data_IF_931961737842
#
_entry.id   IF_931961737842
#
_cell.length_a   1.000
_cell.length_b   1.000
_cell.length_c   1.000
_cell.angle_alpha   90.00
_cell.angle_beta   90.00
_cell.angle_gamma   90.00
#
_symmetry.space_group_name_H-M   'P 1'
#
loop_
_entity.id
_entity.type
_entity.pdbx_description
1 polymer ?
#
# COMPACT_ATOMS: atom_id res chain seq x y z
N UNK A 1 6.10 -26.68 -4.91
CA UNK A 1 5.66 -26.10 -5.96
C UNK A 1 4.56 -24.80 -5.42
N UNK A 2 4.47 -24.35 -5.56
CA UNK A 2 3.20 -22.90 -5.06
C UNK A 2 2.16 -22.83 -5.90
N UNK A 3 0.68 -22.93 -5.35
CA UNK A 3 -0.01 -23.01 -7.04
C UNK A 3 -0.54 -21.10 -6.51
N UNK A 4 -0.80 -20.93 -7.84
CA UNK A 4 -1.35 -19.42 -7.41
C UNK A 4 -2.57 -19.54 -8.71
N UNK A 5 -3.67 -19.68 -7.71
CA UNK A 5 -5.55 -20.18 -8.85
C UNK A 5 -5.42 -18.66 -8.76
N UNK A 6 -5.48 -18.43 -10.30
CA UNK A 6 -6.03 -16.81 -11.06
C UNK A 6 -7.71 -17.17 -10.53
N UNK A 7 -8.57 -17.82 -10.54
CA UNK A 7 -9.97 -17.77 -10.10
C UNK A 7 -10.41 -17.79 -8.38
N UNK A 8 -9.36 -18.37 -7.51
CA UNK A 8 -9.26 -18.17 -6.49
C UNK A 8 -8.99 -16.59 -5.61
N UNK A 9 -8.31 -15.76 -6.63
CA UNK A 9 -7.21 -15.01 -5.88
C UNK A 9 -8.35 -13.89 -6.54
N UNK A 10 -8.75 -13.65 -7.50
CA UNK A 10 -9.55 -13.22 -8.24
C UNK A 10 -11.40 -12.75 -8.06
N UNK A 11 -11.92 -14.09 -7.40
CA UNK A 11 -13.25 -14.04 -6.35
C UNK A 11 -12.83 -13.60 -4.84
N UNK A 12 -11.66 -13.65 -4.44
CA UNK A 12 -11.44 -13.41 -3.01
C UNK A 12 -11.24 -11.93 -3.30
N UNK A 13 -10.99 -11.42 -4.34
CA UNK A 13 -10.59 -9.20 -4.42
C UNK A 13 -11.83 -8.81 -4.43
N UNK A 14 -12.46 -9.40 -5.82
CA UNK A 14 -13.89 -9.50 -6.26
C UNK A 14 -14.75 -9.42 -5.63
N UNK A 15 -14.77 -10.55 -4.13
CA UNK A 15 -15.53 -10.17 -2.67
C UNK A 15 -15.15 -9.33 -1.89
N UNK A 16 -14.34 -9.12 -2.12
CA UNK A 16 -13.76 -8.25 -0.93
C UNK A 16 -14.17 -6.74 -1.24
N UNK A 17 -13.97 -6.79 -2.47
CA UNK A 17 -14.69 -4.82 -3.68
C UNK A 17 -16.08 -4.96 -2.53
N UNK A 18 -17.14 -6.44 -3.28
CA UNK A 18 -18.42 -5.67 -3.03
C UNK A 18 -18.44 -5.86 -0.99
N UNK A 19 -18.11 -6.56 -0.38
CA UNK A 19 -17.89 -6.41 0.64
C UNK A 19 -17.50 -4.92 1.43
N UNK A 20 -16.31 -4.16 1.06
CA UNK A 20 -16.15 -3.10 1.82
C UNK A 20 -17.24 -1.90 0.94
N UNK A 21 -17.63 -2.25 -0.13
CA UNK A 21 -18.86 -1.27 -1.12
C UNK A 21 -20.07 -1.34 0.38
N UNK A 22 -20.14 -2.66 0.02
CA UNK A 22 -21.41 -3.00 1.72
C UNK A 22 -21.48 -2.32 2.89
N UNK A 23 -19.90 -2.57 3.41
CA UNK A 23 -20.20 -2.15 4.42
C UNK A 23 -19.57 -0.55 4.53
N UNK A 24 -19.49 0.06 3.75
CA UNK A 24 -19.28 1.20 3.60
C UNK A 24 -20.73 2.34 3.82
N UNK A 25 -21.47 1.81 2.59
CA UNK A 25 -22.76 2.10 3.05
C UNK A 25 -23.60 2.21 4.02
N UNK A 26 -23.37 1.02 5.14
CA UNK A 26 -23.66 0.69 6.08
C UNK A 26 -23.23 1.60 7.34
N UNK A 27 -21.67 1.54 7.00
CA UNK A 27 -21.32 2.66 7.82
C UNK A 27 -21.97 4.13 7.67
N UNK A 28 -21.62 4.67 6.46
CA UNK A 28 -22.54 6.14 6.27
C UNK A 28 -23.88 6.37 6.97
N UNK A 29 -24.76 4.85 6.65
CA UNK A 29 -26.27 5.04 7.36
C UNK A 29 -26.08 4.74 8.86
N UNK A 30 -25.35 4.47 9.78
CA UNK A 30 -24.71 4.50 10.78
C UNK A 30 -24.36 6.11 11.41
N UNK A 31 -23.62 6.73 10.29
CA UNK A 31 -23.05 8.28 11.13
C UNK A 31 -23.89 8.96 10.73
N UNK A 32 -25.02 8.79 10.10
CA UNK A 32 -25.92 9.60 9.93
C UNK A 32 -27.09 9.54 11.51
N UNK A 33 -26.94 8.24 11.97
CA UNK A 33 -27.63 8.34 13.07
C UNK A 33 -26.88 8.39 14.33
N UNK A 34 -25.35 8.61 14.48
CA UNK A 34 -24.59 8.83 15.50
C UNK A 34 -23.08 9.46 14.72
N UNK A 35 -22.68 11.09 15.21
CA UNK A 35 -21.89 11.45 14.65
C UNK A 35 -20.42 11.51 15.26
N UNK A 36 -20.31 10.35 15.85
CA UNK A 36 -18.86 10.18 16.73
C UNK A 36 -17.40 10.16 16.17
N UNK A 37 -16.97 11.25 16.30
CA UNK A 37 -15.23 11.13 15.70
C UNK A 37 -14.26 9.99 15.96
N UNK A 38 -14.72 9.31 16.96
CA UNK A 38 -13.76 8.46 17.14
C UNK A 38 -14.48 6.88 16.48
N UNK A 39 -15.57 6.55 16.17
CA UNK A 39 -16.59 5.45 15.69
C UNK A 39 -15.16 4.44 14.87
N UNK A 40 -15.32 3.48 15.01
CA UNK A 40 -14.71 2.06 14.07
C UNK A 40 -15.05 2.47 12.32
N UNK A 41 -16.45 2.76 12.64
CA UNK A 41 -16.58 3.63 10.78
C UNK A 41 -15.62 4.04 10.04
N UNK A 42 -14.59 5.05 10.69
CA UNK A 42 -13.72 5.72 10.22
C UNK A 42 -12.96 4.87 9.02
N UNK A 43 -12.03 3.45 9.58
CA UNK A 43 -12.06 2.28 9.30
C UNK A 43 -12.29 1.74 8.29
N UNK A 44 -13.41 1.80 8.17
CA UNK A 44 -14.05 1.43 6.77
C UNK A 44 -15.06 2.44 5.82
N UNK A 45 -14.54 3.67 6.05
CA UNK A 45 -15.14 4.77 5.28
C UNK A 45 -14.33 4.74 4.32
N UNK A 46 -14.97 4.28 2.78
CA UNK A 46 -14.84 4.79 1.45
C UNK A 46 -14.52 5.91 1.06
N UNK A 47 -13.03 6.23 0.87
CA UNK A 47 -12.28 7.62 0.45
C UNK A 47 -12.03 8.54 1.19
N UNK A 48 -11.56 8.09 2.19
CA UNK A 48 -10.33 8.92 3.61
C UNK A 48 -9.59 7.94 3.66
N UNK A 49 -8.03 8.68 3.66
CA UNK A 49 -6.99 8.24 3.60
C UNK A 49 -6.84 7.61 4.68
N UNK A 50 -6.01 6.54 4.44
CA UNK A 50 -6.04 5.30 5.96
C UNK A 50 -7.09 4.49 6.21
N UNK A 51 -8.10 4.25 5.19
CA UNK A 51 -9.17 3.18 5.27
C UNK A 51 -8.54 2.08 4.95
N UNK A 52 -9.32 0.73 5.24
CA UNK A 52 -9.24 -0.47 4.98
C UNK A 52 -9.93 -0.58 3.53
N UNK A 53 -10.47 0.07 3.08
CA UNK A 53 -10.74 0.14 1.32
C UNK A 53 -9.52 0.61 0.48
N UNK A 54 -9.14 1.91 0.80
CA UNK A 54 -7.20 2.35 -0.15
C UNK A 54 -6.67 1.33 0.69
N UNK A 55 -5.93 1.03 1.50
CA UNK A 55 -5.31 -0.03 1.76
C UNK A 55 -5.58 -1.42 0.57
N UNK A 56 -6.74 -2.02 0.46
CA UNK A 56 -6.75 -3.24 -0.60
C UNK A 56 -6.57 -2.86 -1.82
N UNK A 57 -7.12 -1.24 -2.10
CA UNK A 57 -7.16 -0.62 -3.49
C UNK A 57 -5.87 -1.12 -3.77
N UNK A 58 -4.75 0.03 -2.46
CA UNK A 58 -3.19 -0.05 -3.14
C UNK A 58 -2.57 -1.17 -3.52
N UNK A 59 -3.05 -2.32 -2.81
CA UNK A 59 -2.33 -3.65 -2.85
C UNK A 59 -2.76 -3.88 -3.64
N UNK A 60 -4.08 -3.85 -4.64
CA UNK A 60 -4.32 -4.27 -5.83
C UNK A 60 -3.96 -4.03 -7.04
N UNK A 61 -3.43 -2.51 -6.78
CA UNK A 61 -2.76 -1.97 -7.94
C UNK A 61 -1.62 -2.09 -8.16
N UNK A 62 -1.15 -2.41 -6.67
CA UNK A 62 0.33 -2.88 -6.80
C UNK A 62 0.67 -4.30 -7.74
N UNK A 63 0.04 -4.98 -7.37
CA UNK A 63 -0.03 -6.30 -7.49
C UNK A 63 -0.18 -6.41 -8.97
N UNK A 64 -1.43 -5.31 -9.51
CA UNK A 64 -1.32 -5.45 -10.89
C UNK A 64 0.53 -4.66 -11.94
N UNK A 65 0.84 -3.80 -11.19
CA UNK A 65 2.04 -3.38 -11.82
C UNK A 65 2.65 -4.21 -11.70
N UNK A 66 3.01 -5.16 -10.54
CA UNK A 66 4.24 -5.92 -10.49
C UNK A 66 3.88 -7.14 -11.37
N UNK A 67 2.66 -7.79 -11.65
CA UNK A 67 2.46 -8.76 -12.80
C UNK A 67 2.77 -8.24 -14.09
N UNK A 68 2.09 -6.60 -14.83
CA UNK A 68 2.37 -6.29 -15.64
C UNK A 68 3.74 -6.02 -15.98
N UNK A 69 4.72 -5.81 -14.87
CA UNK A 69 5.96 -5.57 -15.18
C UNK A 69 6.86 -6.65 -15.56
N UNK A 70 6.06 -7.97 -14.53
CA UNK A 70 6.79 -8.96 -14.96
C UNK A 70 6.40 -9.88 -16.47
N UNK A 71 4.82 -9.73 -16.60
CA UNK A 71 4.25 -9.73 -18.26
C UNK A 71 5.62 -8.92 -19.50
N UNK A 72 5.76 -7.88 -18.97
CA UNK A 72 6.79 -6.88 -19.23
C UNK A 72 7.79 -7.33 -20.10
N UNK A 73 8.45 -8.25 -19.74
CA UNK A 73 9.97 -8.58 -19.35
C UNK A 73 9.77 -9.97 -19.88
N UNK A 74 8.91 -10.65 -19.81
CA UNK A 74 8.53 -12.14 -20.02
C UNK A 74 8.69 -12.38 -21.79
N UNK A 75 10.12 -13.40 -22.54
CA UNK A 75 10.53 -13.33 -23.54
C UNK A 75 9.54 -14.42 -24.52
N UNK A 76 8.82 -13.31 -24.88
CA UNK A 76 7.03 -14.41 -25.34
C UNK A 76 8.12 -14.64 -26.93
N UNK A 77 7.55 -15.91 -27.80
CA UNK A 77 7.61 -16.29 -29.06
C UNK A 77 7.09 -14.86 -30.34
N UNK A 78 7.94 -14.72 -31.28
CA UNK A 78 6.96 -13.59 -31.93
C UNK A 78 7.24 -11.80 -31.17
N UNK A 79 7.73 -11.87 -30.86
CA UNK A 79 7.76 -10.19 -30.00
C UNK A 79 7.40 -8.44 -30.77
N UNK A 80 6.46 -8.48 -30.66
CA UNK A 80 6.40 -6.90 -31.20
C UNK A 80 6.77 -6.17 -29.74
N UNK A 81 7.50 -5.66 -30.49
CA UNK A 81 8.39 -4.33 -29.26
C UNK A 81 7.14 -3.19 -28.78
N UNK A 82 6.23 -3.12 -29.62
CA UNK A 82 5.25 -2.28 -29.33
C UNK A 82 4.65 -2.39 -28.31
N UNK A 83 4.03 -3.49 -28.30
CA UNK A 83 3.12 -3.87 -27.47
C UNK A 83 3.30 -4.37 -26.02
N UNK A 84 4.92 -4.78 -26.32
CA UNK A 84 5.96 -5.17 -24.81
C UNK A 84 5.96 -3.40 -24.39
N UNK A 85 6.49 -2.48 -24.50
CA UNK A 85 5.84 -1.14 -24.41
C UNK A 85 5.05 -0.71 -23.51
N UNK A 86 3.80 -1.27 -24.11
CA UNK A 86 2.41 -1.02 -23.57
C UNK A 86 2.17 -1.85 -22.07
N UNK A 87 2.73 -3.17 -21.85
CA UNK A 87 2.92 -3.38 -20.75
C UNK A 87 3.64 -2.88 -19.56
N UNK A 88 4.74 -2.31 -20.18
CA UNK A 88 5.39 -1.87 -19.06
C UNK A 88 5.11 -0.36 -19.09
N UNK A 89 4.15 0.50 -19.76
CA UNK A 89 3.35 1.85 -19.69
C UNK A 89 2.08 1.51 -18.81
N UNK A 90 1.39 0.56 -18.62
CA UNK A 90 0.52 0.06 -17.86
C UNK A 90 0.85 -0.50 -16.27
N UNK A 91 2.02 -1.19 -16.44
CA UNK A 91 2.77 -1.32 -15.21
C UNK A 91 3.28 0.06 -14.48
N UNK A 92 3.91 1.11 -14.91
CA UNK A 92 4.19 2.39 -14.83
C UNK A 92 2.54 3.19 -14.01
N UNK A 93 1.94 2.97 -14.75
CA UNK A 93 0.48 3.61 -14.79
C UNK A 93 0.14 2.87 -13.28
N UNK A 94 -0.10 1.84 -13.33
CA UNK A 94 -0.53 1.18 -11.97
C UNK A 94 0.18 1.49 -11.18
N UNK A 95 1.41 1.40 -11.20
CA UNK A 95 2.12 1.68 -9.40
C UNK A 95 1.83 3.43 -9.59
N UNK A 96 1.91 4.25 -10.59
CA UNK A 96 1.24 5.39 -9.84
C UNK A 96 -0.04 5.58 -9.44
N UNK A 97 -0.67 4.83 -9.84
CA UNK A 97 -2.23 4.85 -9.14
C UNK A 97 -2.18 4.50 -8.04
N UNK A 98 -1.62 3.62 -7.96
CA UNK A 98 -1.33 2.50 -6.27
C UNK A 98 -0.59 3.72 -5.20
N UNK A 99 0.70 4.60 -5.84
CA UNK A 99 0.74 5.81 -4.86
C UNK A 99 -0.41 6.78 -4.66
N UNK A 100 -0.48 7.42 -5.84
CA UNK A 100 -1.82 8.16 -5.68
C UNK A 100 -2.67 8.20 -4.66
N UNK A 101 -3.39 6.33 -4.56
CA UNK A 101 -4.46 6.44 -3.81
C UNK A 101 -3.81 6.44 -2.43
N UNK A 102 -2.54 6.21 -1.86
CA UNK A 102 -2.78 6.50 -0.50
C UNK A 102 -2.00 7.65 -0.16
N UNK A 103 -1.23 8.54 -1.03
CA UNK A 103 -0.34 10.01 -1.26
C UNK A 103 -1.49 11.52 -1.15
N UNK A 104 -2.78 10.93 -2.18
CA UNK A 104 -3.34 11.81 -2.48
C UNK A 104 -2.68 12.90 -3.40
N UNK A 105 -2.22 12.86 -4.71
CA UNK A 105 -1.64 13.01 -5.29
C UNK A 105 -2.20 14.55 -5.68
N UNK A 106 -3.25 13.62 -7.06
CA UNK A 106 -4.14 13.95 -7.77
C UNK A 106 -4.91 15.06 -6.59
N UNK A 107 -5.61 15.30 -5.55
CA UNK A 107 -5.85 16.43 -4.71
C UNK A 107 -5.29 17.31 -4.32
N UNK A 108 -4.03 17.22 -4.55
CA UNK A 108 -2.90 18.29 -4.21
C UNK A 108 -2.73 19.27 -5.39
N UNK A 109 -2.97 18.30 -6.50
CA UNK A 109 -3.07 19.37 -7.98
C UNK A 109 -4.11 19.89 -8.05
N UNK A 110 -5.49 19.57 -7.69
CA UNK A 110 -6.79 19.72 -7.96
C UNK A 110 -6.39 21.50 -7.36
N UNK A 111 -6.39 21.62 -6.02
CA UNK A 111 -6.22 22.57 -4.90
C UNK A 111 -5.35 23.63 -5.63
N UNK A 112 -4.65 23.06 -5.98
CA UNK A 112 -3.20 24.43 -7.11
C UNK A 112 -3.85 24.80 -8.33
N UNK A 113 -4.21 23.49 -9.53
CA UNK A 113 -5.12 24.33 -10.51
C UNK A 113 -6.67 25.07 -10.32
N UNK A 114 -7.28 24.63 -9.22
CA UNK A 114 -8.49 25.40 -9.03
C UNK A 114 -7.90 27.07 -7.96
N UNK A 115 -6.88 27.33 -7.44
CA UNK A 115 -6.31 28.77 -7.16
C UNK A 115 -5.64 29.43 -8.47
N UNK A 116 -4.91 28.81 -9.54
CA UNK A 116 -4.25 29.19 -10.40
C UNK A 116 -6.02 29.66 -11.25
N UNK A 117 -6.86 29.51 -11.74
CA UNK A 117 -7.85 29.52 -12.43
C UNK A 117 -8.71 30.50 -11.92
N UNK A 118 -8.55 31.79 -12.41
CA UNK A 118 -9.64 32.69 -11.48
C UNK A 118 -11.41 31.89 -11.42
N UNK A 119 -11.32 31.77 -9.71
CA UNK A 119 -12.96 31.35 -9.21
C UNK A 119 -14.24 31.65 -9.87
N UNK A 120 -14.43 32.99 -10.98
CA UNK A 120 -15.30 33.17 -11.34
C UNK A 120 -15.88 31.90 -12.76
N UNK A 121 -15.10 31.34 -12.82
CA UNK A 121 -15.74 30.24 -13.90
C UNK A 121 -16.34 29.21 -13.29
N UNK A 122 -17.62 28.64 -13.23
CA UNK A 122 -17.62 27.79 -12.75
C UNK A 122 -18.15 26.10 -13.13
N UNK A 123 -16.47 26.11 -13.64
CA UNK A 123 -16.54 24.91 -14.29
C UNK A 123 -15.14 24.30 -13.46
N UNK A 124 -15.00 24.32 -12.29
CA UNK A 124 -13.91 24.04 -11.45
C UNK A 124 -13.48 22.72 -11.75
N UNK A 125 -14.77 21.90 -11.78
CA UNK A 125 -14.86 19.87 -12.11
C UNK A 125 -13.75 19.93 -13.89
N UNK A 126 -14.65 20.98 -14.33
CA UNK A 126 -14.06 20.54 -16.09
C UNK A 126 -12.59 20.88 -16.48
N UNK A 127 -12.08 21.61 -15.17
CA UNK A 127 -10.47 21.60 -15.68
C UNK A 127 -9.94 19.98 -15.22
N UNK A 128 -10.53 19.41 -14.25
CA UNK A 128 -9.82 17.99 -14.11
C UNK A 128 -10.65 16.40 -14.76
N UNK A 129 -11.77 16.71 -15.06
CA UNK A 129 -12.56 16.35 -15.68
C UNK A 129 -12.25 15.95 -17.27
N UNK A 130 -12.22 17.41 -17.95
CA UNK A 130 -11.99 17.08 -19.16
C UNK A 130 -10.61 16.70 -19.79
N UNK A 131 -9.22 16.79 -19.21
CA UNK A 131 -7.96 16.01 -19.34
C UNK A 131 -8.30 14.79 -19.13
N UNK A 132 -8.93 13.99 -17.99
CA UNK A 132 -9.43 12.73 -17.69
C UNK A 132 -9.76 11.98 -18.86
N UNK A 133 -10.82 12.49 -19.01
CA UNK A 133 -11.93 12.06 -20.25
C UNK A 133 -11.52 12.52 -21.67
N UNK A 134 -10.52 13.32 -21.97
CA UNK A 134 -9.53 13.02 -23.29
C UNK A 134 -8.78 11.84 -23.22
N UNK A 135 -7.88 11.73 -21.81
CA UNK A 135 -7.17 10.38 -21.63
C UNK A 135 -7.93 9.41 -21.97
N UNK A 136 -8.87 9.12 -21.17
CA UNK A 136 -9.74 8.26 -21.45
C UNK A 136 -10.43 8.09 -22.92
N UNK A 137 -10.73 8.88 -23.74
CA UNK A 137 -10.71 8.63 -24.87
C UNK A 137 -9.50 8.31 -25.87
N UNK A 138 -8.56 8.67 -25.50
CA UNK A 138 -7.09 8.33 -26.07
C UNK A 138 -6.91 7.44 -26.11
N UNK A 139 -6.83 6.61 -24.72
CA UNK A 139 -6.47 4.98 -24.04
C UNK A 139 -6.71 4.07 -24.77
N UNK A 140 -7.90 4.10 -25.38
CA UNK A 140 -8.48 2.83 -26.28
C UNK A 140 -7.74 2.79 -27.71
N UNK A 141 -7.09 4.48 -28.51
CA UNK A 141 -6.74 4.47 -29.84
C UNK A 141 -5.29 4.35 -29.81
N UNK A 142 -5.20 4.62 -28.64
CA UNK A 142 -3.12 4.46 -28.31
C UNK A 142 -2.81 2.96 -27.48
N UNK A 143 -3.64 1.89 -27.29
CA UNK A 143 -3.59 1.16 -26.92
C UNK A 143 -4.62 0.20 -28.09
N UNK A 144 -4.61 0.44 -29.00
CA UNK A 144 -5.37 -0.30 -30.30
C UNK A 144 -5.14 -1.64 -30.73
N UNK A 145 -3.36 -1.29 -30.64
CA UNK A 145 -2.60 -2.50 -31.47
C UNK A 145 -2.25 -3.17 -30.24
N UNK A 146 -2.03 -2.96 -29.32
CA UNK A 146 -1.90 -4.13 -27.92
C UNK A 146 -2.80 -4.82 -27.63
N UNK A 147 -4.12 -3.99 -27.67
CA UNK A 147 -5.60 -4.99 -27.26
C UNK A 147 -5.49 -6.13 -28.41
N UNK A 148 -5.54 -5.38 -30.18
CA UNK A 148 -5.64 -6.44 -30.62
C UNK A 148 -4.88 -7.80 -30.65
N UNK A 149 -3.55 -7.57 -29.87
CA UNK A 149 -2.93 -8.93 -29.78
C UNK A 149 -3.07 -9.57 -28.94
N UNK A 150 -3.91 -9.21 -27.83
CA UNK A 150 -4.46 -10.23 -26.96
C UNK A 150 -5.49 -11.57 -27.52
N UNK A 151 -5.28 -12.28 -26.50
CA UNK A 151 -6.63 -13.82 -26.74
C UNK A 151 -7.72 -12.73 -26.60
N UNK A 152 -8.90 -13.84 -27.35
CA UNK A 152 -9.96 -12.50 -27.24
C UNK A 152 -10.78 -12.65 -26.14
N UNK A 153 -10.53 -13.28 -24.77
CA UNK A 153 -11.03 -13.41 -23.72
C UNK A 153 -10.65 -12.38 -23.20
N UNK A 154 -9.19 -12.45 -22.98
CA UNK A 154 -8.48 -11.15 -22.40
C UNK A 154 -8.27 -10.01 -22.22
N UNK A 155 -9.10 -9.64 -23.81
CA UNK A 155 -8.90 -8.19 -24.38
C UNK A 155 -10.13 -8.18 -23.93
N UNK A 156 -11.57 -8.97 -24.04
CA UNK A 156 -12.66 -8.19 -23.32
C UNK A 156 -12.43 -8.04 -21.89
N UNK A 157 -12.50 -8.87 -21.54
CA UNK A 157 -11.91 -8.72 -19.36
C UNK A 157 -10.95 -7.44 -19.34
N UNK A 158 -9.99 -7.55 -20.10
CA UNK A 158 -9.53 -5.97 -20.20
C UNK A 158 -9.91 -4.95 -20.54
N UNK A 159 -11.10 -4.81 -21.33
CA UNK A 159 -11.68 -3.38 -21.69
C UNK A 159 -12.97 -3.50 -20.91
N UNK A 160 -13.51 -4.78 -20.73
CA UNK A 160 -14.44 -4.50 -19.36
C UNK A 160 -13.98 -3.83 -17.68
N UNK A 161 -12.74 -4.36 -17.58
CA UNK A 161 -12.28 -3.44 -15.90
C UNK A 161 -12.01 -2.48 -16.46
N UNK A 162 -11.17 -1.89 -17.39
CA UNK A 162 -10.92 -0.56 -17.66
C UNK A 162 -12.52 0.14 -18.15
N UNK A 163 -13.18 -0.18 -18.31
CA UNK A 163 -14.57 0.68 -17.81
C UNK A 163 -15.54 0.61 -16.92
N UNK A 164 -15.09 -0.47 -16.55
CA UNK A 164 -15.79 -0.08 -14.70
C UNK A 164 -15.29 0.76 -13.90
N UNK A 165 -13.34 0.61 -13.87
CA UNK A 165 -12.87 1.38 -13.09
C UNK A 165 -12.68 2.93 -13.44
N UNK A 166 -12.93 3.33 -14.67
CA UNK A 166 -12.86 4.39 -15.12
C UNK A 166 -13.77 5.21 -15.41
N UNK A 167 -15.35 4.07 -15.78
CA UNK A 167 -16.73 4.46 -15.24
C UNK A 167 -16.82 4.47 -14.10
N UNK A 168 -15.81 3.86 -13.34
CA UNK A 168 -16.77 4.34 -11.52
C UNK A 168 -16.43 5.92 -11.31
N UNK A 169 -14.70 6.15 -11.30
CA UNK A 169 -14.55 7.48 -11.30
C UNK A 169 -15.27 8.71 -12.08
N UNK A 170 -15.33 8.45 -13.19
CA UNK A 170 -15.88 9.70 -14.13
C UNK A 170 -17.32 9.64 -14.09
N UNK A 171 -17.83 8.69 -14.14
CA UNK A 171 -19.29 8.74 -13.77
C UNK A 171 -19.94 9.12 -12.36
N UNK A 172 -19.34 8.77 -11.40
CA UNK A 172 -19.58 8.96 -10.24
C UNK A 172 -19.20 10.53 -9.73
N UNK A 173 -18.08 10.98 -9.98
CA UNK A 173 -17.46 11.77 -9.94
C UNK A 173 -18.49 13.13 -10.11
N UNK A 174 -18.40 12.65 -11.67
CA UNK A 174 -19.99 13.93 -12.55
C UNK A 174 -20.88 14.52 -11.78
N UNK A 175 -21.87 12.90 -11.12
CA UNK A 175 -22.60 13.05 -10.39
C UNK A 175 -22.44 13.20 -9.02
N UNK A 176 -21.84 13.37 -8.12
CA UNK A 176 -21.43 13.81 -6.76
C UNK A 176 -21.57 15.29 -6.95
N UNK A 177 -20.86 16.02 -7.43
CA UNK A 177 -20.71 17.11 -7.91
C UNK A 177 -22.18 17.76 -8.87
N UNK A 178 -22.47 17.49 -9.42
CA UNK A 178 -24.16 17.96 -10.19
C UNK A 178 -24.78 18.03 -8.61
N UNK A 179 -24.80 16.85 -7.82
CA UNK A 179 -25.58 17.09 -6.55
C UNK A 179 -24.96 18.01 -5.45
N UNK A 180 -23.44 18.21 -5.44
CA UNK A 180 -23.49 19.15 -4.60
C UNK A 180 -23.42 20.78 -5.11
N UNK A 181 -23.48 20.58 -6.14
CA UNK A 181 -24.02 22.06 -6.66
C UNK A 181 -25.21 22.45 -6.95
N UNK A 182 -26.03 21.58 -7.05
CA UNK A 182 -27.67 21.66 -7.16
C UNK A 182 -28.00 21.78 -5.84
N UNK A 183 -27.61 21.32 -4.59
CA UNK A 183 -27.76 21.32 -2.92
C UNK A 183 -27.11 22.85 -2.31
N UNK A 184 -26.23 23.11 -3.03
CA UNK A 184 -26.05 24.58 -2.06
C UNK A 184 -26.69 25.73 -2.81
N UNK A 185 -28.33 25.30 -3.81
CA UNK A 185 -29.25 26.04 -3.74
C UNK A 185 -30.59 25.50 -3.23
N UNK A 186 -30.71 24.58 -2.59
CA UNK A 186 -31.58 24.11 -1.43
C UNK A 186 -31.34 23.54 0.21
N UNK A 187 -32.14 24.13 0.58
CA UNK A 187 -31.44 23.54 1.89
C UNK A 187 -32.21 22.51 2.66
N UNK A 188 -31.59 20.94 2.28
CA UNK A 188 -32.13 19.95 2.66
C UNK A 188 -30.83 19.44 2.64
N UNK A 189 -29.90 19.87 3.39
CA UNK A 189 -28.56 19.63 4.11
C UNK A 189 -28.22 17.41 4.63
N UNK A 190 -29.55 17.04 5.05
CA UNK A 190 -29.47 15.90 5.27
C UNK A 190 -29.67 14.58 3.77
N UNK A 191 -30.59 14.99 3.10
CA UNK A 191 -30.83 13.84 2.27
C UNK A 191 -29.50 14.23 0.99
N UNK A 192 -29.37 14.97 0.91
CA UNK A 192 -27.83 15.31 -0.03
C UNK A 192 -26.70 14.58 0.54
N UNK A 193 -26.65 14.38 1.77
CA UNK A 193 -25.02 14.11 2.35
C UNK A 193 -25.58 12.70 2.54
N UNK A 194 -26.59 11.83 2.48
CA UNK A 194 -27.02 10.63 2.24
C UNK A 194 -26.73 10.18 0.56
N UNK A 195 -27.24 10.99 -0.52
CA UNK A 195 -26.73 10.64 -1.25
C UNK A 195 -25.14 10.47 -2.13
N UNK A 196 -24.65 11.79 -1.77
CA UNK A 196 -23.27 11.99 -2.20
C UNK A 196 -22.13 11.03 -0.85
N UNK A 197 -22.86 10.45 0.04
CA UNK A 197 -21.88 9.04 0.63
C UNK A 197 -22.29 7.26 -0.06
N UNK A 198 -23.37 7.53 -0.64
CA UNK A 198 -23.91 6.25 -1.48
C UNK A 198 -23.22 6.35 -2.66
N UNK A 199 -23.24 7.92 -3.71
CA UNK A 199 -22.19 7.67 -4.99
C UNK A 199 -21.07 7.48 -4.59
N UNK A 200 -19.97 7.87 -3.52
CA UNK A 200 -18.75 7.81 -3.33
C UNK A 200 -17.99 6.39 -3.43
N UNK A 201 -19.47 6.08 -2.33
CA UNK A 201 -18.87 4.35 -2.13
C UNK A 201 -19.52 3.44 -3.23
N UNK A 202 -20.13 3.65 -4.13
CA UNK A 202 -20.23 2.91 -5.39
C UNK A 202 -19.17 3.43 -6.32
N UNK A 203 -18.36 4.25 -6.16
CA UNK A 203 -17.24 4.99 -7.30
C UNK A 203 -16.00 4.16 -6.61
N UNK A 204 -15.52 4.30 -5.38
CA UNK A 204 -14.48 3.24 -4.68
C UNK A 204 -14.63 1.34 -5.02
N UNK A 205 -16.04 1.39 -4.93
CA UNK A 205 -16.92 -0.15 -4.93
C UNK A 205 -16.48 -0.63 -6.47
N UNK A 206 -17.15 0.36 -7.72
CA UNK A 206 -16.67 0.33 -8.97
C UNK A 206 -15.01 0.30 -9.28
N UNK A 207 -14.06 1.23 -8.65
CA UNK A 207 -12.55 1.18 -9.07
C UNK A 207 -11.84 -0.03 -8.33
N UNK A 208 -12.15 -0.32 -7.05
CA UNK A 208 -11.85 -1.54 -6.34
C UNK A 208 -12.54 -2.76 -7.43
N UNK A 209 -13.39 -2.95 -8.11
CA UNK A 209 -13.79 -4.32 -8.63
C UNK A 209 -13.14 -3.98 -9.92
N UNK A 210 -13.26 -2.77 -10.35
CA UNK A 210 -12.32 -2.83 -11.93
C UNK A 210 -11.02 -3.43 -11.71
N UNK A 211 -10.40 -3.16 -10.73
CA UNK A 211 -9.03 -3.35 -10.70
C UNK A 211 -8.60 -4.89 -10.21
N UNK A 212 -9.58 -5.50 -9.64
CA UNK A 212 -9.62 -7.16 -8.97
C UNK A 212 -9.82 -7.77 -10.05
N UNK A 213 -10.72 -7.09 -10.47
CA UNK A 213 -11.00 -8.25 -11.94
C UNK A 213 -9.66 -7.90 -13.28
N UNK A 214 -9.11 -6.84 -13.12
CA UNK A 214 -8.35 -6.78 -13.85
C UNK A 214 -6.86 -7.53 -13.46
N UNK A 215 -6.80 -7.23 -12.07
CA UNK A 215 -5.89 -8.45 -11.63
C UNK A 215 -6.32 -9.83 -11.52
N UNK A 216 -7.58 -10.39 -11.81
CA UNK A 216 -7.88 -11.81 -12.06
C UNK A 216 -7.60 -11.91 -13.44
N UNK A 217 -7.81 -11.16 -14.45
CA UNK A 217 -7.45 -10.94 -15.88
C UNK A 217 -6.20 -10.99 -16.44
N UNK A 218 -5.21 -10.60 -15.57
CA UNK A 218 -3.44 -10.66 -15.65
C UNK A 218 -3.08 -12.06 -15.35
N UNK A 219 -3.63 -12.81 -13.88
CA UNK A 219 -3.35 -13.89 -13.36
C UNK A 219 -3.86 -14.80 -14.33
N UNK A 220 -4.85 -15.09 -14.81
CA UNK A 220 -5.71 -16.17 -16.45
C UNK A 220 -4.51 -15.92 -17.48
N UNK A 221 -3.92 -14.87 -17.77
CA UNK A 221 -3.27 -14.38 -18.74
C UNK A 221 -2.26 -14.96 -18.80
N UNK A 222 -1.52 -14.39 -17.56
CA UNK A 222 -0.13 -15.81 -17.07
C UNK A 222 -0.16 -16.88 -16.49
N UNK A 223 -1.08 -17.58 -16.73
CA UNK A 223 -1.55 -18.97 -16.55
C UNK A 223 -1.27 -19.51 -18.14
N UNK A 224 -1.96 -18.93 -18.83
CA UNK A 224 -1.34 -19.14 -20.87
C UNK A 224 -0.46 -18.84 -20.83
N UNK A 225 -0.03 -17.76 -20.62
CA UNK A 225 1.36 -17.23 -21.31
C UNK A 225 2.52 -17.68 -20.29
N UNK A 226 2.72 -17.68 -19.40
CA UNK A 226 3.93 -18.06 -18.59
C UNK A 226 3.90 -19.91 -18.16
N UNK A 227 2.22 -20.15 -17.55
CA UNK A 227 2.03 -21.40 -16.71
C UNK A 227 2.85 -21.78 -15.62
N UNK A 228 4.08 -21.92 -15.53
CA UNK A 228 4.96 -22.07 -14.31
C UNK A 228 5.91 -21.09 -14.68
N UNK A 229 6.31 -20.53 -13.38
CA UNK A 229 7.80 -19.65 -13.01
C UNK A 229 8.36 -19.85 -11.80
N UNK A 230 9.66 -20.11 -12.04
CA UNK A 230 10.46 -20.15 -11.20
C UNK A 230 11.36 -19.35 -11.03
N UNK A 231 11.19 -18.70 -9.56
CA UNK A 231 11.87 -18.39 -8.60
C UNK A 231 13.38 -18.97 -7.75
N UNK A 232 14.21 -17.90 -8.37
CA UNK A 232 15.87 -18.57 -7.91
C UNK A 232 16.27 -17.10 -7.14
N UNK A 233 16.76 -17.94 -6.05
CA UNK A 233 17.37 -16.86 -5.21
C UNK A 233 18.95 -16.35 -4.92
N UNK A 234 19.26 -15.98 -5.84
CA UNK A 234 20.91 -15.94 -6.06
C UNK A 234 21.36 -15.06 -6.41
N UNK A 235 22.69 -14.33 -5.71
CA UNK A 235 23.65 -12.72 -6.43
C UNK A 235 23.85 -13.03 -7.83
N UNK A 236 23.72 -14.53 -8.74
CA UNK A 236 24.07 -14.66 -9.94
C UNK A 236 22.69 -14.71 -10.78
N UNK A 237 22.71 -13.82 -12.01
CA UNK A 237 21.51 -13.94 -13.07
C UNK A 237 21.71 -15.52 -13.63
N UNK A 238 20.09 -16.39 -13.87
CA UNK A 238 19.61 -16.58 -14.13
C UNK A 238 19.68 -17.34 -15.76
N UNK A 239 20.59 -18.16 -16.23
CA UNK A 239 20.71 -17.99 -17.77
C UNK A 239 19.03 -18.71 -18.27
N UNK A 240 18.16 -19.21 -17.74
CA UNK A 240 17.18 -19.40 -18.05
C UNK A 240 16.27 -18.35 -18.42
N UNK A 241 15.10 -18.05 -19.42
CA UNK A 241 13.93 -17.99 -19.42
C UNK A 241 12.87 -17.10 -18.59
N UNK A 242 12.82 -18.57 -18.16
CA UNK A 242 11.53 -19.00 -16.96
C UNK A 242 11.72 -18.61 -15.36
N UNK A 243 13.01 -17.91 -15.30
CA UNK A 243 13.73 -18.30 -13.96
C UNK A 243 13.82 -17.09 -13.67
N UNK A 244 12.79 -16.30 -12.46
CA UNK A 244 13.24 -14.81 -11.98
C UNK A 244 14.05 -14.95 -10.96
N UNK A 245 15.48 -14.06 -11.01
CA UNK A 245 16.71 -14.26 -10.01
C UNK A 245 16.43 -13.00 -8.80
N UNK A 246 16.06 -13.39 -8.00
CA UNK A 246 15.62 -12.56 -6.81
C UNK A 246 17.19 -12.55 -5.91
N UNK A 247 18.15 -11.27 -6.37
CA UNK A 247 19.34 -10.79 -5.89
C UNK A 247 19.28 -10.49 -4.18
N UNK A 248 19.56 -11.08 -3.35
CA UNK A 248 19.52 -10.40 -1.46
C UNK A 248 20.47 -8.97 -1.59
N UNK A 249 21.58 -8.95 -1.97
CA UNK A 249 21.99 -7.96 -2.12
C UNK A 249 21.49 -6.89 -2.85
N UNK A 250 21.39 -6.90 -4.51
CA UNK A 250 20.50 -5.92 -5.35
C UNK A 250 19.24 -5.59 -4.75
N UNK A 251 18.63 -6.37 -4.07
CA UNK A 251 16.73 -6.00 -3.91
C UNK A 251 16.92 -5.17 -2.12
N UNK A 252 18.45 -5.32 -1.35
CA UNK A 252 18.52 -4.70 0.45
C UNK A 252 19.25 -3.38 -0.23
N UNK A 253 19.82 -3.14 -1.37
CA UNK A 253 19.96 -1.71 -1.91
C UNK A 253 19.60 -1.09 -2.50
N UNK A 254 18.63 -1.48 -3.43
CA UNK A 254 17.43 -0.91 -3.60
C UNK A 254 16.78 -0.28 -3.05
N UNK A 255 16.54 -1.07 -1.82
CA UNK A 255 15.54 -0.70 -0.77
C UNK A 255 16.16 0.26 -0.08
N UNK A 256 17.37 0.35 0.75
CA UNK A 256 17.99 1.55 1.16
C UNK A 256 18.12 2.49 0.69
N UNK A 257 18.75 2.44 -0.71
CA UNK A 257 18.69 3.78 -2.30
C UNK A 257 17.23 4.23 -1.80
N UNK A 258 16.39 3.88 -2.03
CA UNK A 258 15.06 4.35 -2.55
C UNK A 258 14.91 4.82 -0.61
N UNK A 259 14.82 4.50 1.02
CA UNK A 259 14.95 4.88 1.87
C UNK A 259 15.77 6.35 1.66
N UNK A 260 16.88 6.02 1.74
CA UNK A 260 17.97 6.83 1.70
C UNK A 260 17.20 8.30 0.89
N UNK A 261 16.60 8.43 -0.41
CA UNK A 261 15.93 9.77 -1.06
C UNK A 261 15.39 10.05 -0.50
N UNK A 262 14.09 8.61 0.03
CA UNK A 262 12.69 9.66 0.78
C UNK A 262 12.89 10.09 1.92
N UNK A 263 13.75 9.69 2.86
CA UNK A 263 13.79 10.58 3.76
C UNK A 263 14.92 11.77 3.85
N UNK A 264 15.80 11.87 2.61
CA UNK A 264 16.37 13.04 2.23
C UNK A 264 15.43 14.15 2.02
N UNK A 265 14.88 13.80 0.93
CA UNK A 265 13.25 14.72 0.72
C UNK A 265 12.51 15.04 1.55
N UNK A 266 12.10 14.10 2.38
CA UNK A 266 11.21 14.37 3.79
C UNK A 266 11.76 14.94 4.82
N UNK A 267 12.86 14.52 5.47
CA UNK A 267 13.72 16.55 5.59
C UNK A 267 13.64 17.76 5.38
N UNK A 268 14.15 17.27 4.12
CA UNK A 268 14.58 18.69 3.63
C UNK A 268 13.07 19.45 3.70
N UNK A 269 11.61 18.87 3.26
CA UNK A 269 10.30 19.23 2.96
C UNK A 269 10.37 19.76 4.71
N UNK A 270 10.86 19.24 5.85
CA UNK A 270 10.41 19.59 7.12
C UNK A 270 11.34 20.80 7.47
N UNK A 271 12.24 20.62 7.13
CA UNK A 271 13.53 22.46 7.32
C UNK A 271 12.77 22.88 6.25
N UNK A 272 12.03 22.66 5.12
CA UNK A 272 11.09 23.95 4.26
C UNK A 272 10.10 24.53 5.42
N UNK A 273 9.52 23.52 6.28
CA UNK A 273 8.32 23.44 6.85
C UNK A 273 8.18 24.44 8.36
N UNK A 274 9.63 24.06 8.55
CA UNK A 274 10.09 25.14 9.87
C UNK A 274 10.44 26.64 9.36
N UNK A 275 10.02 27.45 8.27
CA UNK A 275 10.67 28.65 7.58
C UNK A 275 9.19 29.26 8.22
N UNK A 276 9.67 30.52 8.56
CA UNK A 276 8.68 31.49 9.37
C UNK A 276 7.50 31.63 8.28
N UNK A 277 7.76 31.47 7.13
CA UNK A 277 6.32 32.18 6.10
C UNK A 277 6.26 30.91 5.12
N UNK A 278 6.24 29.96 5.54
CA UNK A 278 5.88 28.60 5.57
C UNK A 278 4.45 28.18 5.14
N UNK A 279 3.75 28.03 3.99
CA UNK A 279 2.63 27.62 3.56
C UNK A 279 2.34 26.75 2.64
N UNK A 280 1.42 25.76 2.98
CA UNK A 280 1.26 24.66 2.12
C UNK A 280 -0.66 24.73 1.91
N UNK A 281 -1.00 25.62 1.03
CA UNK A 281 -1.96 25.86 0.33
C UNK A 281 -2.61 24.64 -0.15
N UNK A 282 -1.91 23.55 -0.91
CA UNK A 282 -2.15 22.72 -1.72
C UNK A 282 -1.74 21.50 -1.31
N UNK A 283 -0.83 21.16 -0.22
CA UNK A 283 -0.69 19.88 0.57
C UNK A 283 0.46 19.36 -0.13
N UNK A 284 1.05 20.06 -0.98
CA UNK A 284 2.30 19.10 -1.75
C UNK A 284 3.66 18.80 -0.56
N UNK A 285 3.39 19.30 0.72
CA UNK A 285 4.90 19.20 1.17
C UNK A 285 4.26 17.81 2.28
N UNK A 286 2.69 17.41 2.12
CA UNK A 286 2.60 16.56 2.67
C UNK A 286 3.01 14.89 2.43
N UNK A 287 3.08 14.97 0.89
CA UNK A 287 2.45 13.80 0.07
C UNK A 287 4.01 13.53 0.42
N UNK A 288 5.20 14.46 0.46
CA UNK A 288 6.60 14.08 0.42
C UNK A 288 7.19 13.96 1.80
N UNK A 289 6.65 14.16 3.05
CA UNK A 289 6.93 13.76 4.14
C UNK A 289 6.38 12.77 5.00
N UNK A 290 7.37 11.98 5.31
CA UNK A 290 7.62 10.56 5.92
C UNK A 290 6.79 10.85 7.36
N UNK A 291 7.01 11.39 7.63
CA UNK A 291 5.80 11.86 9.03
C UNK A 291 4.55 11.89 9.08
N UNK A 292 4.13 11.86 7.75
CA UNK A 292 2.93 12.13 7.56
C UNK A 292 1.81 10.97 6.77
N UNK A 293 0.87 10.79 7.30
CA UNK A 293 0.01 9.27 6.63
C UNK A 293 0.00 8.88 5.61
N UNK A 294 -0.93 9.73 4.68
CA UNK A 294 -1.16 10.25 3.81
C UNK A 294 0.16 10.34 2.47
N UNK A 295 1.30 9.75 2.68
CA UNK A 295 2.52 10.38 1.92
C UNK A 295 2.98 9.09 1.03
N UNK A 296 3.94 9.21 0.14
CA UNK A 296 4.70 8.51 -0.70
C UNK A 296 5.46 8.01 0.13
N UNK A 297 6.65 7.88 1.27
CA UNK A 297 6.99 7.46 2.46
C UNK A 297 6.14 6.00 2.77
N UNK A 298 5.24 6.51 3.45
CA UNK A 298 4.23 5.84 3.82
C UNK A 298 4.01 4.48 2.97
N UNK A 299 3.68 5.12 1.88
CA UNK A 299 3.10 3.91 0.87
C UNK A 299 4.11 3.22 0.61
N UNK A 300 5.71 3.62 0.71
CA UNK A 300 6.67 2.53 0.51
C UNK A 300 6.94 1.77 1.93
N UNK A 301 6.80 2.11 2.99
CA UNK A 301 7.06 1.37 4.15
C UNK A 301 5.71 0.38 4.43
N UNK A 302 4.43 0.41 4.13
CA UNK A 302 3.40 -0.52 4.28
C UNK A 302 3.99 -1.59 3.43
N UNK A 303 4.32 -1.25 1.96
CA UNK A 303 4.77 -2.19 0.65
C UNK A 303 5.95 -3.00 1.06
N UNK A 304 7.09 -2.16 1.66
CA UNK A 304 7.92 -3.01 2.24
C UNK A 304 7.93 -4.09 3.52
N UNK A 305 7.02 -3.92 4.03
CA UNK A 305 6.04 -5.27 5.28
C UNK A 305 5.59 -5.34 4.32
N UNK A 306 5.09 -5.58 3.65
CA UNK A 306 3.95 -6.42 2.93
C UNK A 306 5.03 -7.60 2.03
N UNK A 307 6.05 -7.05 1.32
CA UNK A 307 6.96 -7.69 0.73
C UNK A 307 7.92 -8.41 1.87
N UNK A 308 7.96 -8.05 2.87
CA UNK A 308 8.72 -8.84 3.92
C UNK A 308 7.78 -10.38 4.88
N UNK A 309 6.39 -9.78 4.33
CA UNK A 309 4.78 -10.86 4.80
C UNK A 309 5.48 -11.79 3.75
N UNK A 310 5.48 -11.56 2.36
CA UNK A 310 5.75 -12.54 1.25
C UNK A 310 6.60 -13.26 1.79
N UNK A 311 8.19 -12.59 1.91
CA UNK A 311 9.03 -13.68 1.90
C UNK A 311 8.83 -14.59 2.65
N UNK A 312 8.30 -13.87 4.13
CA UNK A 312 7.97 -15.02 5.58
C UNK A 312 7.05 -16.17 5.49
N UNK A 313 5.99 -16.04 3.84
CA UNK A 313 5.34 -17.04 4.06
C UNK A 313 6.09 -17.63 2.52
N UNK A 314 6.97 -17.34 2.08
CA UNK A 314 7.51 -18.14 1.14
C UNK A 314 8.38 -18.76 1.58
N UNK A 315 9.36 -18.51 2.78
CA UNK A 315 9.91 -19.67 3.84
C UNK A 315 9.24 -20.55 4.23
N UNK A 316 8.23 -20.67 4.82
CA UNK A 316 7.32 -21.31 5.37
C UNK A 316 6.95 -22.24 4.67
N UNK A 317 6.31 -21.86 2.87
CA UNK A 317 6.00 -22.87 2.31
C UNK A 317 7.66 -23.70 1.60
N UNK A 318 8.29 -22.95 1.55
CA UNK A 318 9.28 -23.86 1.41
C UNK A 318 9.86 -25.06 1.95
N UNK A 319 9.55 -24.93 3.42
CA UNK A 319 9.86 -25.69 4.83
C UNK A 319 8.84 -26.60 4.83
N UNK A 320 7.55 -26.32 4.10
CA UNK A 320 6.85 -27.62 4.16
C UNK A 320 6.48 -29.03 3.58
N UNK A 321 7.56 -28.89 2.53
CA UNK A 321 7.85 -30.09 1.44
C UNK A 321 8.16 -31.31 2.31
N UNK A 322 8.42 -31.13 3.90
CA UNK A 322 9.38 -32.56 4.03
C UNK A 322 8.76 -32.61 6.15
N UNK A 323 7.74 -32.06 6.22
CA UNK A 323 7.30 -31.95 7.35
C UNK A 323 6.68 -32.95 8.54
N UNK A 324 7.41 -33.22 9.75
CA UNK A 324 7.14 -33.82 11.02
C UNK A 324 6.50 -33.00 11.88
N UNK A 325 6.25 -33.09 12.84
CA UNK A 325 5.27 -32.25 13.87
C UNK A 325 6.33 -31.29 14.41
N UNK A 326 7.68 -31.72 14.81
CA UNK A 326 8.26 -30.18 14.92
C UNK A 326 8.73 -29.70 13.88
N UNK A 327 8.44 -29.47 12.67
CA UNK A 327 8.62 -28.97 11.44
C UNK A 327 7.45 -27.96 11.14
N UNK A 328 6.50 -28.56 11.66
CA UNK A 328 4.95 -27.86 11.41
C UNK A 328 5.00 -26.43 12.40
N UNK A 329 5.53 -26.79 13.51
CA UNK A 329 5.87 -25.51 14.35
C UNK A 329 6.41 -24.65 13.87
N UNK A 330 7.91 -24.77 13.57
CA UNK A 330 8.96 -24.00 12.91
C UNK A 330 8.01 -23.10 11.42
N UNK A 331 7.14 -23.65 10.83
CA UNK A 331 6.11 -23.35 9.99
C UNK A 331 5.67 -22.06 10.01
N UNK A 332 4.84 -22.34 10.83
CA UNK A 332 3.79 -21.57 11.55
C UNK A 332 4.31 -20.13 12.28
N UNK A 333 5.40 -20.66 12.92
CA UNK A 333 6.11 -19.26 13.30
C UNK A 333 6.39 -18.22 11.91
N UNK A 334 7.02 -18.53 10.85
CA UNK A 334 6.81 -18.05 9.82
C UNK A 334 5.71 -17.37 9.67
N UNK A 335 4.72 -18.28 9.64
CA UNK A 335 3.21 -17.63 9.16
C UNK A 335 2.72 -16.59 10.06
N UNK A 336 2.88 -16.72 11.10
CA UNK A 336 2.55 -15.69 12.51
C UNK A 336 2.96 -14.74 12.45
N UNK A 337 4.62 -14.60 12.04
CA UNK A 337 5.65 -13.41 11.48
C UNK A 337 4.94 -12.75 10.74
N UNK A 338 4.69 -13.31 9.45
CA UNK A 338 3.89 -13.40 7.77
C UNK A 338 2.79 -12.04 8.26
N UNK A 339 2.01 -12.47 9.52
CA UNK A 339 0.72 -12.09 9.75
C UNK A 339 1.10 -10.38 10.62
N UNK A 340 1.87 -10.74 11.24
CA UNK A 340 2.35 -9.81 12.23
C UNK A 340 2.51 -8.61 11.26
N UNK A 341 3.82 -8.67 10.20
CA UNK A 341 4.00 -7.69 9.29
C UNK A 341 2.69 -7.51 8.42
N UNK A 342 1.66 -7.60 8.41
CA UNK A 342 0.64 -7.61 7.48
C UNK A 342 0.01 -6.70 8.51
N UNK A 343 0.38 -6.90 10.20
CA UNK A 343 -0.75 -5.95 10.97
C UNK A 343 -0.07 -4.62 11.31
N UNK A 344 1.20 -4.86 11.40
CA UNK A 344 1.78 -3.48 11.11
C UNK A 344 2.03 -2.61 10.07
N UNK A 345 1.72 -3.65 9.06
CA UNK A 345 1.32 -2.34 7.64
C UNK A 345 -0.08 -1.89 7.30
N UNK A 346 -0.68 -2.76 8.32
CA UNK A 346 -2.08 -2.28 8.35
C UNK A 346 -2.51 -1.10 9.39
N UNK A 347 -1.55 -0.90 10.30
CA UNK A 347 -1.54 0.08 11.61
C UNK A 347 -0.89 0.93 11.19
N UNK A 348 0.36 0.99 9.88
CA UNK A 348 0.94 1.97 9.32
C UNK A 348 0.00 2.86 8.38
N UNK A 349 -0.74 2.19 8.42
CA UNK A 349 -1.80 2.26 6.50
C UNK A 349 -2.97 3.26 7.07
N UNK A 350 -3.22 2.19 8.76
CA UNK A 350 -4.56 3.38 9.28
C UNK A 350 -4.61 3.90 10.02
N UNK A 351 -3.15 4.04 10.98
CA UNK A 351 -3.27 5.32 12.15
C UNK A 351 -4.09 4.71 13.16
N UNK A 352 -3.63 3.45 13.69
CA UNK A 352 -4.31 2.53 14.68
C UNK A 352 -3.70 2.87 16.03
N UNK A 353 -2.51 2.95 15.95
CA UNK A 353 -2.13 3.02 17.14
C UNK A 353 -2.20 5.26 17.53
N UNK A 354 -2.15 5.84 16.12
CA UNK A 354 -2.29 7.00 16.83
C UNK A 354 -3.87 7.17 17.13
N UNK A 355 -4.72 6.44 16.52
CA UNK A 355 -6.60 6.81 16.85
C UNK A 355 -6.60 6.19 18.29
N UNK A 356 -5.59 5.69 18.66
CA UNK A 356 -6.01 4.74 20.17
C UNK A 356 -4.86 5.27 21.44
N UNK A 357 -3.99 6.26 21.15
CA UNK A 357 -2.86 6.91 21.59
C UNK A 357 -3.61 8.31 22.84
N UNK A 358 -4.86 8.89 21.88
CA UNK A 358 -5.52 9.80 23.02
C UNK A 358 -6.22 9.37 24.45
N UNK A 359 -7.38 8.47 23.79
CA UNK A 359 -7.91 7.85 24.78
C UNK A 359 -7.17 7.07 26.09
N UNK A 360 -6.23 5.93 25.57
CA UNK A 360 -5.34 5.51 26.40
C UNK A 360 -4.71 6.46 27.36
N UNK A 361 -3.88 8.02 26.89
CA UNK A 361 -3.29 8.49 27.32
C UNK A 361 -4.57 9.23 28.54
N UNK A 362 -5.19 9.79 28.17
CA UNK A 362 -6.51 10.10 29.08
C UNK A 362 -6.70 9.00 30.05
N UNK A 363 -6.57 7.51 29.96
CA UNK A 363 -7.48 7.09 30.83
C UNK A 363 -6.31 6.23 31.72
N UNK A 364 -5.31 6.19 31.22
CA UNK A 364 -3.85 6.18 32.09
C UNK A 364 -3.24 7.61 32.68
N UNK A 365 -3.75 8.53 32.46
CA UNK A 365 -3.10 9.33 32.62
C UNK A 365 -1.58 9.22 32.45
N UNK A 366 -1.51 9.25 31.20
CA UNK A 366 0.54 9.18 31.19
C UNK A 366 0.81 10.61 30.33
N UNK A 367 2.34 10.61 30.79
CA UNK A 367 2.68 11.85 30.30
C UNK A 367 4.20 11.75 30.14
N UNK A 368 5.43 12.68 29.58
CA UNK A 368 7.09 12.32 29.28
C UNK A 368 6.92 11.44 28.33
N UNK A 369 7.57 10.69 28.57
CA UNK A 369 8.31 9.66 27.85
C UNK A 369 7.15 8.93 27.50
N UNK A 370 5.74 8.54 27.86
CA UNK A 370 4.76 7.67 27.77
C UNK A 370 3.72 8.79 27.35
N UNK A 371 4.14 9.28 26.88
CA UNK A 371 2.76 10.92 26.07
C UNK A 371 2.18 10.10 24.95
N UNK A 372 2.44 9.76 24.15
CA UNK A 372 2.44 8.59 23.19
C UNK A 372 2.12 7.59 24.07
N UNK A 373 0.67 7.38 24.05
CA UNK A 373 0.88 5.73 25.35
C UNK A 373 0.41 4.67 24.46
N UNK A 374 0.35 4.78 23.11
CA UNK A 374 0.45 3.23 22.31
C UNK A 374 1.83 2.57 22.66
N UNK A 375 2.99 3.72 23.07
CA UNK A 375 4.14 3.15 23.29
C UNK A 375 4.13 1.84 24.60
N UNK A 376 3.14 1.98 25.54
CA UNK A 376 3.32 1.07 26.04
C UNK A 376 2.47 -0.46 25.51
N UNK A 377 1.08 -0.64 24.76
CA UNK A 377 0.80 -1.82 24.51
C UNK A 377 2.18 -1.97 23.45
N UNK A 378 2.68 -1.38 22.61
CA UNK A 378 3.54 -1.64 21.63
C UNK A 378 4.80 -2.26 22.18
N UNK A 379 5.30 -2.25 23.41
CA UNK A 379 6.66 -2.53 23.86
C UNK A 379 5.93 -3.50 24.74
N UNK A 380 4.53 -3.88 25.04
CA UNK A 380 4.39 -5.27 25.64
C UNK A 380 3.92 -6.47 24.13
N UNK A 381 3.44 -6.01 23.28
CA UNK A 381 3.40 -6.85 22.26
C UNK A 381 4.94 -7.03 21.77
N UNK A 382 5.72 -6.23 21.35
CA UNK A 382 7.41 -6.65 20.79
C UNK A 382 8.30 -7.20 21.99
N UNK A 383 7.90 -7.35 23.74
CA UNK A 383 8.55 -7.63 23.92
C UNK A 383 7.48 -9.59 23.29
N UNK A 384 6.35 -9.59 23.80
CA UNK A 384 6.09 -10.58 23.57
C UNK A 384 6.65 -11.53 22.69
N UNK A 385 6.54 -10.96 21.09
CA UNK A 385 6.68 -11.70 20.16
C UNK A 385 8.71 -11.83 20.21
N UNK A 386 9.43 -10.92 20.74
CA UNK A 386 10.63 -11.02 21.23
C UNK A 386 10.71 -12.74 21.79
N UNK A 387 9.92 -12.77 23.12
CA UNK A 387 9.88 -14.02 24.09
C UNK A 387 9.74 -15.08 22.91
N UNK A 388 8.65 -15.08 22.38
CA UNK A 388 7.66 -16.25 21.11
C UNK A 388 8.51 -16.55 20.09
N UNK A 389 9.60 -15.98 20.12
CA UNK A 389 10.48 -16.21 18.23
C UNK A 389 11.60 -16.62 18.96
N UNK A 390 12.65 -16.62 20.87
CA UNK A 390 13.48 -17.00 21.04
C UNK A 390 14.40 -18.52 20.81
N UNK A 391 12.84 -19.21 20.68
CA UNK A 391 13.43 -20.67 20.85
C UNK A 391 13.60 -21.14 19.36
N UNK A 392 12.91 -20.40 18.08
CA UNK A 392 12.88 -20.17 16.84
C UNK A 392 14.06 -19.66 16.31
N UNK A 393 14.86 -18.62 17.05
CA UNK A 393 15.69 -17.95 16.41
C UNK A 393 17.24 -18.42 17.11
N UNK A 394 17.23 -19.38 17.98
CA UNK A 394 18.21 -20.42 18.47
C UNK A 394 18.51 -21.80 17.19
N UNK A 395 17.58 -21.67 16.75
CA UNK A 395 17.64 -22.77 15.17
C UNK A 395 17.63 -22.25 14.46
N UNK A 396 17.65 -21.19 13.78
CA UNK A 396 18.36 -20.14 12.69
C UNK A 396 19.61 -20.63 12.70
N UNK A 397 20.45 -20.54 11.14
CA UNK A 397 21.77 -19.99 11.66
C UNK A 397 22.25 -18.83 11.43
N UNK A 398 23.38 -18.81 12.28
CA UNK A 398 23.60 -17.86 13.15
C UNK A 398 23.80 -16.22 12.79
N UNK A 399 24.44 -15.90 11.15
CA UNK A 399 24.49 -15.01 10.77
C UNK A 399 22.63 -15.03 10.31
N UNK A 400 21.82 -15.29 9.99
CA UNK A 400 20.02 -14.36 9.77
C UNK A 400 19.69 -14.45 11.37
N UNK A 401 20.17 -15.02 12.42
CA UNK A 401 19.71 -14.99 13.57
C UNK A 401 20.30 -13.09 13.67
N UNK A 402 21.30 -13.09 13.27
CA UNK A 402 22.07 -11.42 14.08
C UNK A 402 21.49 -10.67 13.02
N UNK A 403 21.43 -10.43 11.70
CA UNK A 403 20.51 -9.63 10.65
C UNK A 403 19.43 -9.59 11.35
N UNK A 404 18.65 -10.46 11.52
CA UNK A 404 16.84 -10.22 12.13
C UNK A 404 17.19 -9.51 13.62
N UNK A 405 17.64 -9.47 14.25
CA UNK A 405 17.58 -9.38 15.23
C UNK A 405 18.38 -7.80 15.45
N UNK A 406 19.04 -7.41 14.25
CA UNK A 406 19.72 -6.30 13.68
C UNK A 406 18.49 -5.50 13.53
N UNK A 407 17.74 -6.24 12.32
CA UNK A 407 16.82 -5.30 11.95
C UNK A 407 15.94 -5.08 12.83
N UNK A 408 15.31 -5.73 13.86
CA UNK A 408 14.38 -5.54 14.70
C UNK A 408 14.95 -4.81 15.64
N UNK A 409 15.82 -4.67 15.67
CA UNK A 409 16.59 -3.65 17.12
C UNK A 409 16.59 -2.44 16.73
N UNK A 410 16.93 -1.95 15.32
CA UNK A 410 16.91 -0.85 14.80
C UNK A 410 15.49 -0.06 14.67
N UNK A 411 14.45 -1.43 14.35
CA UNK A 411 12.75 -0.74 14.06
C UNK A 411 12.63 -0.27 15.09
N UNK A 412 12.49 -1.50 16.38
CA UNK A 412 11.80 -1.16 17.59
C UNK A 412 12.74 0.52 18.33
N UNK A 413 13.77 0.84 17.97
CA UNK A 413 14.37 1.53 18.66
C UNK A 413 13.96 2.86 17.28
N UNK A 414 13.32 2.88 16.57
CA UNK A 414 12.62 3.98 15.37
C UNK A 414 11.34 4.23 16.61
N UNK A 415 10.33 3.30 16.17
CA UNK A 415 9.22 2.41 16.50
C UNK A 415 8.60 3.31 17.84
N UNK A 416 9.36 2.44 18.39
CA UNK A 416 9.69 2.97 20.19
C UNK A 416 10.30 4.15 21.06
N UNK A 417 11.51 3.72 21.03
CA UNK A 417 12.84 4.36 21.27
C UNK A 417 12.69 5.85 21.19
N UNK A 418 12.71 6.38 19.46
CA UNK A 418 12.63 7.66 19.55
C UNK A 418 11.68 8.38 19.49
N UNK A 419 10.43 7.74 19.70
CA UNK A 419 9.62 8.43 19.59
C UNK A 419 9.08 8.37 21.20
N UNK A 420 9.81 7.65 21.67
CA UNK A 420 9.24 8.30 23.19
C UNK A 420 10.22 9.37 23.98
N UNK A 421 11.47 9.78 23.02
CA UNK A 421 12.02 10.97 23.42
C UNK A 421 11.02 11.96 22.25
N UNK A 422 10.60 12.02 21.65
CA UNK A 422 9.72 13.32 20.64
C UNK A 422 8.58 13.01 21.79
N UNK A 423 8.08 12.57 22.55
CA UNK A 423 6.75 12.64 23.31
C UNK A 423 7.40 13.59 24.47
N UNK A 424 8.63 12.88 24.77
CA UNK A 424 9.10 14.23 26.40
C UNK A 424 9.05 15.50 25.74
N UNK A 425 9.01 16.25 24.89
CA UNK A 425 9.30 17.65 24.44
C UNK A 425 7.53 18.06 23.83
N UNK A 426 7.01 17.11 23.64
CA UNK A 426 5.92 17.24 23.29
C UNK A 426 4.66 17.40 24.46
N UNK A 427 5.21 16.13 25.58
CA UNK A 427 4.29 16.06 26.53
C UNK A 427 4.93 17.88 27.78
N UNK A 428 6.01 18.17 27.57
CA UNK A 428 6.25 19.76 28.29
C UNK A 428 5.59 20.89 27.54
N UNK A 429 5.73 21.05 26.29
CA UNK A 429 5.30 22.01 25.36
C UNK A 429 3.50 21.93 24.77
N UNK A 430 3.34 21.28 25.18
CA UNK A 430 2.09 21.02 24.87
C UNK A 430 1.62 21.14 22.93
N UNK A 431 3.17 20.95 22.30
CA UNK A 431 2.77 20.62 21.05
C UNK A 431 4.53 19.96 20.30
N UNK A 432 4.63 19.70 19.63
CA UNK A 432 5.47 19.45 18.55
C UNK A 432 6.88 20.83 18.38
N UNK A 433 8.05 20.49 19.46
CA UNK A 433 9.03 21.37 19.36
C UNK A 433 10.06 21.49 18.39
N UNK A 434 11.12 21.79 18.01
CA UNK A 434 12.45 21.56 17.12
C UNK A 434 13.29 20.12 17.57
N UNK A 435 12.46 19.40 18.59
CA UNK A 435 13.45 17.74 18.66
C UNK A 435 12.45 16.96 18.22
N UNK A 436 10.99 17.00 18.48
CA UNK A 436 10.72 16.63 17.89
C UNK A 436 10.13 16.64 16.46
N UNK A 437 10.74 17.86 15.58
CA UNK A 437 10.75 17.82 14.23
C UNK A 437 12.05 17.38 13.48
N UNK A 438 12.95 17.13 14.29
CA UNK A 438 14.19 16.81 13.83
C UNK A 438 14.53 15.28 14.06
N UNK A 439 13.61 15.16 14.94
CA UNK A 439 13.91 13.38 15.21
C UNK A 439 12.62 12.93 14.48
N UNK A 440 11.56 12.89 13.49
CA UNK A 440 10.87 12.36 12.91
C UNK A 440 11.49 11.96 11.84
N UNK A 441 12.14 12.30 10.87
CA UNK A 441 13.08 11.89 9.61
C UNK A 441 13.48 10.97 9.97
N UNK A 442 14.19 10.98 11.35
CA UNK A 442 15.34 9.79 11.90
C UNK A 442 14.47 8.24 12.79
N UNK A 443 13.40 9.15 12.91
CA UNK A 443 12.51 7.50 13.30
C UNK A 443 12.14 6.86 11.82
N UNK A 444 11.42 7.36 11.04
CA UNK A 444 11.64 6.96 9.65
C UNK A 444 12.28 6.39 9.47
N UNK A 445 14.06 6.63 9.56
CA UNK A 445 15.00 6.11 8.91
C UNK A 445 15.08 5.15 9.63
N UNK A 446 15.13 4.50 10.93
CA UNK A 446 14.94 3.65 11.49
C UNK A 446 13.95 2.19 11.31
N UNK A 447 12.96 2.86 11.21
CA UNK A 447 11.73 1.71 10.60
C UNK A 447 12.19 0.98 9.45
N UNK A 448 12.37 2.34 8.21
CA UNK A 448 12.55 1.35 6.99
C UNK A 448 14.12 0.99 6.92
N UNK A 449 14.82 1.55 7.30
CA UNK A 449 16.21 0.56 7.56
C UNK A 449 15.86 -0.24 8.55
N UNK A 450 15.33 -0.61 9.20
CA UNK A 450 15.28 -2.18 9.65
C UNK A 450 14.32 -2.84 8.83
N UNK A 451 12.98 -3.08 8.69
CA UNK A 451 12.65 -3.49 7.57
C UNK A 451 13.28 -3.65 6.13
N UNK A 452 13.97 -3.09 5.61
CA UNK A 452 15.47 -3.48 4.63
C UNK A 452 16.50 -4.50 5.37
N UNK A 453 16.83 -4.24 6.43
CA UNK A 453 17.78 -5.22 6.82
C UNK A 453 16.95 -6.63 6.93
N UNK A 454 15.93 -6.16 7.45
CA UNK A 454 14.86 -7.39 7.83
C UNK A 454 14.79 -8.43 6.58
N UNK A 455 14.22 -8.01 5.55
CA UNK A 455 14.03 -8.41 4.37
C UNK A 455 15.72 -8.73 3.35
N UNK A 456 16.40 -8.31 3.97
CA UNK A 456 17.99 -8.77 3.79
C UNK A 456 17.93 -10.03 3.74
N UNK A 457 17.89 -10.11 5.24
CA UNK A 457 17.83 -11.48 6.31
C UNK A 457 17.05 -12.87 5.93
N UNK A 458 15.97 -12.71 5.44
CA UNK A 458 14.69 -13.06 4.85
C UNK A 458 15.73 -13.77 3.58
N UNK A 459 15.80 -13.11 2.57
CA UNK A 459 16.33 -13.23 0.92
C UNK A 459 17.29 -14.31 1.26
N UNK A 460 18.26 -13.58 2.11
CA UNK A 460 19.75 -14.29 2.27
C UNK A 460 19.37 -15.74 2.83
N UNK A 461 18.53 -16.10 3.72
CA UNK A 461 17.96 -17.47 4.45
C UNK A 461 17.55 -18.20 3.22
N UNK A 462 16.37 -17.29 2.47
CA UNK A 462 15.53 -18.16 1.17
C UNK A 462 16.74 -18.74 0.40
N UNK A 463 17.64 -17.58 0.19
CA UNK A 463 19.12 -18.50 -1.07
C UNK A 463 19.92 -19.25 -0.27
N UNK A 464 20.01 -19.35 0.98
CA UNK A 464 21.19 -20.46 1.40
C UNK A 464 20.03 -21.66 2.08
N UNK A 465 19.01 -21.69 2.13
CA UNK A 465 18.03 -22.78 2.47
C UNK A 465 17.05 -23.49 1.49
N UNK A 466 16.39 -22.51 0.26
CA UNK A 466 15.18 -23.00 -0.85
C UNK A 466 15.65 -23.31 -1.95
N UNK A 467 16.67 -21.92 -2.18
CA UNK A 467 17.51 -21.27 -3.59
C UNK A 467 16.30 -21.96 -4.44
N UNK A 468 16.06 -22.54 -4.82
CA UNK A 468 14.48 -22.57 -5.77
C UNK A 468 13.28 -23.03 -5.55
N UNK A 469 12.23 -21.92 -5.97
CA UNK A 469 11.01 -22.25 -5.65
C UNK A 469 9.99 -22.03 -6.81
N UNK A 470 9.32 -22.79 -7.22
CA UNK A 470 8.28 -23.15 -8.51
C UNK A 470 7.16 -22.10 -8.10
N UNK A 471 6.42 -21.53 -8.81
CA UNK A 471 4.75 -20.70 -8.87
C UNK A 471 4.35 -20.78 -9.77
N UNK A 472 3.29 -22.09 -9.84
CA UNK A 472 2.49 -22.49 -10.79
C UNK A 472 1.38 -21.38 -10.98
N UNK A 473 0.78 -21.41 -12.22
CA UNK A 473 -0.57 -20.29 -12.04
C UNK A 473 -1.47 -21.67 -12.76
N UNK A 474 -2.65 -21.52 -12.34
CA UNK A 474 -3.79 -22.18 -12.41
C UNK A 474 -4.92 -21.80 -12.61
N UNK A 475 -6.15 -21.99 -12.60
CA UNK A 475 -7.39 -21.69 -13.42
C UNK A 475 -8.24 -20.99 -12.15
#
# INVERSE_FOLDING_TARGET
MIVLSARRIGVLFMTVAIVFAVVSLIAAAIRLSNPDPYSIELLFKVGQSGSFSTWVQCLVLLLCSLLLWLLSNYPFPNRDVVAQNHWRWLAVGFLLLSINEKAGVHEAFEKWALDQLNPTIPLGWALWAVPFLIIAALLPVIYRRFLASLPARTRRLFVISGVIFVGGILGFELIGETIETLDLSAQSVESASMLLSVFRSLEEGCELLGAALFLYTLLDYARVAIGTLNLRFSNTPAAETNTITLSPRRIALSMNVIVIVLIGISAAIRYYQSLPNYVNPYGFTIILNANQEASIPTWYSVFAMVFCAALLWLIAAGHKRDAGRERLGFVLHWRVLALIFIYLALDDSSELHERTAEPLRLLLNTSGALYFSWVIPGMIFAGLVALAYLPMLRRLPRRTTAIIMIGGAIFVSGAIGLEMVSAVETSAEGGGGALTRALGPVEELFEMAGIAVFAYGLLDYLAATVEHLELRFEK
#
